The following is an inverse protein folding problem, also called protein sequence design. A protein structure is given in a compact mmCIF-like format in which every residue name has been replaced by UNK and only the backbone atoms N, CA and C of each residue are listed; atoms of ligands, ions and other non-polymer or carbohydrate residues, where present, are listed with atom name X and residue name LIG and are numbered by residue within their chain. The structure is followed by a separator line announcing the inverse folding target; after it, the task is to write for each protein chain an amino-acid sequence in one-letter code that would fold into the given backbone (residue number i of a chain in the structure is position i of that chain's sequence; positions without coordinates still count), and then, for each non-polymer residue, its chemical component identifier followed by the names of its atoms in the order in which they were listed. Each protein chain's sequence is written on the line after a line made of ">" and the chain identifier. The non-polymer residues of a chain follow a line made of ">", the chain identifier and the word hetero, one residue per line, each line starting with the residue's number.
data_IF_024088450644
#
_entry.id   IF_024088450644
#
_cell.length_a   1.000
_cell.length_b   1.000
_cell.length_c   1.000
_cell.angle_alpha   90.00
_cell.angle_beta   90.00
_cell.angle_gamma   90.00
#
_symmetry.space_group_name_H-M   'P 1'
#
loop_
_entity.id
_entity.type
_entity.pdbx_description
1 polymer ?
#
# COMPACT_ATOMS: atom_id res chain seq x y z
N UNK A 1 19.07 -6.54 -21.85
CA UNK A 1 20.48 -7.00 -21.66
C UNK A 1 20.64 -7.02 -20.43
N UNK A 2 20.88 -8.83 -20.00
CA UNK A 2 21.09 -9.62 -19.32
C UNK A 2 22.69 -9.60 -18.75
N UNK A 3 22.89 -9.09 -17.67
CA UNK A 3 24.30 -9.15 -17.45
C UNK A 3 24.26 -10.39 -16.11
N UNK A 4 24.70 -11.69 -16.42
CA UNK A 4 24.96 -13.01 -15.07
C UNK A 4 26.37 -12.25 -13.86
N UNK A 5 25.73 -12.52 -12.76
CA UNK A 5 26.39 -12.01 -11.47
C UNK A 5 25.85 -10.82 -10.93
N UNK A 6 24.86 -9.75 -11.62
CA UNK A 6 24.75 -8.47 -10.86
C UNK A 6 23.23 -9.08 -9.95
N UNK A 7 23.37 -8.83 -8.89
CA UNK A 7 22.40 -8.84 -7.80
C UNK A 7 21.86 -7.43 -7.41
N UNK A 8 20.87 -6.76 -8.26
CA UNK A 8 20.43 -5.78 -8.06
C UNK A 8 19.59 -6.02 -6.31
N UNK A 9 19.92 -5.11 -5.67
CA UNK A 9 18.93 -5.11 -4.01
C UNK A 9 17.92 -3.74 -4.57
N UNK A 10 17.04 -3.63 -4.59
CA UNK A 10 15.97 -2.32 -5.02
C UNK A 10 15.57 -2.38 -3.25
N UNK A 11 15.78 -1.50 -3.05
CA UNK A 11 15.04 -1.15 -1.37
C UNK A 11 13.84 -0.20 -1.64
N UNK A 12 12.71 -1.07 -1.50
CA UNK A 12 11.17 -0.07 -1.37
C UNK A 12 11.02 0.44 0.03
N UNK A 13 10.47 1.25 -0.69
CA UNK A 13 9.81 2.82 0.34
C UNK A 13 8.80 2.79 0.64
N UNK A 14 7.73 2.56 1.58
CA UNK A 14 6.53 2.47 1.96
C UNK A 14 5.89 3.85 3.19
N UNK A 15 5.10 4.56 2.24
CA UNK A 15 4.23 5.54 2.72
C UNK A 15 2.83 5.58 3.15
N UNK A 16 2.64 6.16 4.03
CA UNK A 16 1.50 6.13 4.99
C UNK A 16 1.06 7.39 3.83
N UNK A 17 -0.08 7.46 3.18
CA UNK A 17 -1.23 8.73 2.99
C UNK A 17 -2.48 8.72 3.01
N UNK A 18 -2.95 10.02 3.36
CA UNK A 18 -4.03 9.99 3.67
C UNK A 18 -4.24 11.99 3.32
N UNK A 19 -5.84 12.27 3.01
CA UNK A 19 -5.88 13.22 2.71
C UNK A 19 -6.36 14.37 3.71
N UNK A 20 -6.41 15.61 3.15
CA UNK A 20 -6.44 16.56 4.37
C UNK A 20 -8.11 16.46 5.75
N UNK A 21 -8.91 15.80 5.13
CA UNK A 21 -10.08 15.14 5.94
C UNK A 21 -9.84 13.90 6.35
N UNK A 22 -8.60 13.52 6.55
CA UNK A 22 -8.56 12.14 7.32
C UNK A 22 -8.62 10.95 6.86
N UNK A 23 -9.18 11.05 5.01
CA UNK A 23 -9.30 9.49 5.21
C UNK A 23 -7.87 9.35 4.55
N UNK A 24 -8.33 7.66 4.81
CA UNK A 24 -6.86 6.55 4.11
C UNK A 24 -7.57 6.30 2.72
N UNK A 25 -6.45 5.82 1.97
CA UNK A 25 -6.81 4.95 0.73
C UNK A 25 -6.48 3.38 1.26
N UNK A 26 -7.55 2.42 0.98
CA UNK A 26 -8.15 1.08 1.16
C UNK A 26 -8.24 0.41 -0.15
N UNK A 27 -8.11 -0.62 -0.63
CA UNK A 27 -8.70 -1.70 -1.54
C UNK A 27 -9.90 -1.78 -1.00
N UNK A 28 -10.82 -1.95 -2.21
CA UNK A 28 -12.30 -2.68 -1.54
C UNK A 28 -12.97 -2.64 -2.99
N UNK A 29 -13.40 -4.03 -3.58
CA UNK A 29 -13.31 -4.81 -4.71
C UNK A 29 -12.66 -4.91 -5.83
N UNK A 30 -11.04 -4.61 -5.59
CA UNK A 30 -9.39 -4.75 -6.75
C UNK A 30 -9.85 -3.24 -6.57
N UNK A 31 -10.62 -2.29 -6.30
CA UNK A 31 -10.28 -1.06 -6.44
C UNK A 31 -9.94 -0.04 -5.28
N UNK A 32 -8.80 0.83 -5.51
CA UNK A 32 -8.51 1.72 -4.70
C UNK A 32 -9.62 3.05 -4.20
N UNK A 33 -10.04 3.60 -2.79
CA UNK A 33 -10.72 4.27 -2.63
C UNK A 33 -10.47 4.75 -1.60
N UNK A 34 -10.66 6.05 -1.16
CA UNK A 34 -11.05 6.94 -0.01
C UNK A 34 -11.88 7.29 0.85
N UNK A 35 -11.45 6.60 2.07
CA UNK A 35 -12.88 6.88 2.98
C UNK A 35 -11.98 6.77 4.64
N UNK A 36 -13.40 6.67 5.29
CA UNK A 36 -12.31 6.63 6.76
C UNK A 36 -12.90 4.96 7.16
N UNK A 37 -11.39 4.34 7.53
CA UNK A 37 -11.87 3.16 7.97
C UNK A 37 -12.39 3.26 9.78
N UNK A 38 -13.32 2.75 10.01
CA UNK A 38 -13.84 2.47 11.10
C UNK A 38 -13.33 1.27 11.99
N UNK A 39 -12.87 1.65 13.17
CA UNK A 39 -12.70 0.96 13.79
C UNK A 39 -11.89 -0.26 13.69
N UNK A 40 -11.61 -1.72 14.18
CA UNK A 40 -10.38 -2.55 14.29
C UNK A 40 -10.28 -3.47 13.25
N UNK A 41 -10.79 -2.70 12.08
CA UNK A 41 -10.63 -3.12 10.78
C UNK A 41 -9.09 -2.77 10.17
N UNK A 42 -8.19 -3.00 10.97
CA UNK A 42 -6.77 -2.67 10.65
C UNK A 42 -5.97 -4.01 9.97
N UNK A 43 -6.65 -5.13 9.84
CA UNK A 43 -6.63 -6.32 8.66
C UNK A 43 -6.47 -5.80 7.39
N UNK A 44 -5.46 -4.94 6.99
CA UNK A 44 -4.91 -4.53 5.58
C UNK A 44 -5.18 -6.30 4.93
N UNK A 45 -6.03 -6.64 4.61
CA UNK A 45 -6.38 -7.70 3.66
C UNK A 45 -5.08 -8.29 3.17
N UNK A 46 -4.54 -9.34 3.55
CA UNK A 46 -3.06 -9.53 3.10
C UNK A 46 -2.80 -10.74 3.23
N UNK A 47 -3.48 -11.90 3.33
CA UNK A 47 -3.33 -13.59 3.05
C UNK A 47 -2.56 -13.39 1.55
#
# INVERSE_FOLDING_TARGET
>A
MHIPGVHYNWVLFFFRIWDINQKTFYLRNNQLVAGYLQGPNIKLEGE
#
